data_IF_899462307234
#
_entry.id   IF_899462307234
#
_cell.length_a   1.000
_cell.length_b   1.000
_cell.length_c   1.000
_cell.angle_alpha   90.00
_cell.angle_beta   90.00
_cell.angle_gamma   90.00
#
_symmetry.space_group_name_H-M   'P 1'
#
loop_
_entity.id
_entity.type
_entity.pdbx_description
1 polymer ?
#
# COMPACT_ATOMS: atom_id res chain seq x y z
N UNK A 1 17.99 -23.50 14.46
CA UNK A 1 18.68 -22.63 13.73
C UNK A 1 17.69 -21.86 13.26
N UNK A 2 16.64 -20.75 13.67
CA UNK A 2 15.44 -20.18 13.12
C UNK A 2 16.01 -19.35 12.37
N UNK A 3 15.16 -18.57 11.69
CA UNK A 3 15.15 -17.71 10.38
C UNK A 3 14.55 -16.97 10.62
N UNK A 4 14.98 -15.64 10.84
CA UNK A 4 14.13 -14.18 11.19
C UNK A 4 14.48 -13.45 10.10
N UNK A 5 13.19 -12.75 9.73
CA UNK A 5 13.45 -11.28 9.29
C UNK A 5 13.44 -9.92 10.09
N UNK A 6 14.73 -9.35 9.33
CA UNK A 6 14.70 -7.98 10.44
C UNK A 6 14.37 -6.91 8.98
N UNK A 7 13.46 -6.11 9.13
CA UNK A 7 12.60 -5.16 8.23
C UNK A 7 13.44 -4.05 9.08
N UNK A 8 13.41 -2.87 7.64
CA UNK A 8 14.05 -1.77 8.21
C UNK A 8 12.48 -0.83 7.97
N UNK A 9 11.76 -0.33 9.05
CA UNK A 9 10.56 -0.05 9.00
C UNK A 9 10.18 1.36 7.76
N UNK A 10 11.39 2.12 8.08
CA UNK A 10 11.36 3.67 7.32
C UNK A 10 11.04 3.25 5.53
N UNK A 11 12.32 2.47 5.63
CA UNK A 11 12.69 2.65 3.90
C UNK A 11 11.58 1.57 3.45
N UNK A 12 10.72 0.59 4.13
CA UNK A 12 9.59 0.07 3.06
C UNK A 12 8.07 0.92 2.95
N UNK A 13 8.17 1.57 4.54
CA UNK A 13 7.00 2.58 4.66
C UNK A 13 6.95 3.52 3.68
N UNK A 14 8.58 4.11 3.36
CA UNK A 14 8.58 5.22 2.31
C UNK A 14 8.14 4.94 0.93
N UNK A 15 8.92 3.84 0.96
CA UNK A 15 8.70 3.11 -0.45
C UNK A 15 7.03 2.95 -1.00
N UNK A 16 6.68 2.31 -0.08
CA UNK A 16 5.19 2.28 0.45
C UNK A 16 4.66 3.98 -0.65
N UNK A 17 4.51 4.48 0.55
CA UNK A 17 4.33 5.94 0.46
C UNK A 17 4.28 6.80 -1.03
N UNK A 18 5.85 6.34 -1.74
CA UNK A 18 6.06 7.07 -3.17
C UNK A 18 5.62 5.55 -4.10
N UNK A 19 5.28 4.68 -3.95
CA UNK A 19 4.93 3.87 -5.33
C UNK A 19 3.25 3.41 -5.15
N UNK A 20 2.36 4.32 -4.35
CA UNK A 20 1.05 4.12 -4.44
C UNK A 20 0.44 5.27 -4.35
N UNK A 21 -0.45 5.62 -4.79
CA UNK A 21 -1.01 6.62 -5.33
C UNK A 21 -1.78 7.43 -3.38
N UNK A 22 -1.56 8.58 -3.23
CA UNK A 22 -2.13 9.10 -1.98
C UNK A 22 -3.68 9.90 -2.00
N UNK A 23 -4.49 9.18 -3.29
CA UNK A 23 -5.54 9.30 -3.11
C UNK A 23 -6.29 7.96 -2.45
N UNK A 24 -5.04 7.20 -2.11
CA UNK A 24 -5.83 5.50 -1.53
C UNK A 24 -6.27 6.14 -0.12
N UNK A 25 -7.04 6.01 -0.02
CA UNK A 25 -8.05 6.49 1.95
C UNK A 25 -9.42 6.06 2.01
N UNK A 26 -9.40 6.08 3.47
CA UNK A 26 -10.35 5.10 3.86
C UNK A 26 -11.92 6.11 3.30
N UNK A 27 -12.97 5.49 3.78
CA UNK A 27 -14.24 6.29 3.72
C UNK A 27 -13.86 7.48 4.38
N UNK A 28 -13.48 7.93 5.85
CA UNK A 28 -13.55 8.25 6.55
C UNK A 28 -12.41 9.99 6.01
N UNK A 29 -11.82 9.25 4.75
CA UNK A 29 -10.60 10.24 4.38
C UNK A 29 -9.36 9.91 5.04
N UNK A 30 -8.81 9.14 6.23
CA UNK A 30 -7.68 8.91 6.56
C UNK A 30 -6.81 8.10 4.86
N UNK A 31 -5.46 9.25 4.30
CA UNK A 31 -4.83 8.12 3.75
C UNK A 31 -3.68 7.23 4.19
N UNK A 32 -4.15 6.22 3.54
CA UNK A 32 -3.46 4.51 3.78
C UNK A 32 -2.71 4.19 3.13
N UNK A 33 -2.34 4.55 1.88
CA UNK A 33 -1.54 3.82 0.77
C UNK A 33 0.21 3.04 1.31
N UNK A 34 0.39 4.29 2.03
CA UNK A 34 1.78 3.80 2.65
C UNK A 34 1.45 2.53 4.02
N UNK A 35 0.42 2.64 4.58
CA UNK A 35 -0.29 1.30 5.41
C UNK A 35 -0.12 0.49 4.34
N UNK A 36 -1.10 0.13 3.31
CA UNK A 36 -1.35 -0.47 2.42
C UNK A 36 0.00 -1.29 1.96
N UNK A 37 0.70 -0.59 1.55
CA UNK A 37 1.81 -0.79 0.75
C UNK A 37 3.04 -1.67 1.61
N UNK A 38 3.30 -0.91 2.94
CA UNK A 38 3.62 -1.94 4.10
C UNK A 38 3.46 -2.97 4.02
N UNK A 39 2.00 -3.44 4.18
CA UNK A 39 0.80 -4.28 5.13
C UNK A 39 1.03 -5.53 4.13
N UNK A 40 1.19 -4.88 2.58
CA UNK A 40 1.09 -5.76 1.75
C UNK A 40 2.62 -6.44 1.33
N UNK A 41 3.29 -5.52 1.28
CA UNK A 41 5.01 -5.82 1.74
C UNK A 41 5.51 -7.65 2.76
N UNK A 42 4.87 -6.74 3.60
CA UNK A 42 5.48 -7.34 5.03
C UNK A 42 4.63 -8.96 4.76
N UNK A 43 3.38 -9.17 4.21
CA UNK A 43 2.60 -10.48 3.95
C UNK A 43 3.34 -11.40 3.21
N UNK A 44 3.74 -10.89 1.84
CA UNK A 44 4.30 -10.88 1.17
C UNK A 44 5.47 -11.99 1.29
N UNK A 45 6.25 -10.94 2.25
CA UNK A 45 8.09 -11.01 2.73
C UNK A 45 7.81 -12.67 3.66
N UNK A 46 6.66 -12.26 4.14
CA UNK A 46 6.95 -13.47 5.75
C UNK A 46 6.17 -14.65 4.83
N UNK A 47 5.22 -14.95 3.79
CA UNK A 47 4.97 -16.02 2.41
C UNK A 47 6.11 -16.07 1.88
N UNK A 48 6.73 -15.44 1.22
CA UNK A 48 8.38 -15.68 0.66
C UNK A 48 9.24 -16.19 1.10
N UNK A 49 9.38 -15.73 2.63
CA UNK A 49 10.57 -16.28 3.24
C UNK A 49 10.30 -17.48 4.57
N UNK A 50 8.83 -17.29 4.76
CA UNK A 50 8.47 -18.55 5.61
C UNK A 50 9.28 -18.92 6.97
N UNK A 51 9.71 -17.32 7.84
CA UNK A 51 10.42 -16.90 8.66
C UNK A 51 9.85 -17.49 10.16
N UNK A 52 10.66 -17.93 11.22
CA UNK A 52 10.45 -18.62 12.26
C UNK A 52 10.10 -17.72 13.28
N UNK A 53 10.73 -16.11 12.65
CA UNK A 53 10.45 -14.52 13.43
C UNK A 53 10.50 -13.44 12.87
N UNK A 54 9.86 -12.52 13.04
CA UNK A 54 9.75 -11.44 12.41
C UNK A 54 10.32 -9.72 13.72
N UNK A 55 11.17 -9.27 13.29
CA UNK A 55 11.22 -7.97 13.64
C UNK A 55 11.39 -6.82 12.75
N UNK A 56 10.51 -5.71 13.09
CA UNK A 56 10.41 -4.09 12.14
C UNK A 56 11.71 -3.27 13.13
N UNK A 57 12.88 -3.05 12.71
CA UNK A 57 13.23 -1.47 13.11
C UNK A 57 13.04 -0.03 12.68
N UNK A 58 12.75 0.61 13.76
CA UNK A 58 12.54 1.97 12.98
C UNK A 58 13.33 3.33 13.36
N UNK A 59 13.62 4.17 12.32
CA UNK A 59 14.39 5.14 13.17
C UNK A 59 13.32 6.22 14.00
N UNK A 60 14.45 7.00 14.67
CA UNK A 60 13.81 8.27 15.76
C UNK A 60 13.75 9.63 15.03
N UNK A 61 13.17 10.48 15.15
CA UNK A 61 13.59 11.86 15.00
C UNK A 61 14.67 12.14 15.40
N UNK A 62 14.71 12.44 16.63
CA UNK A 62 16.16 12.40 17.45
C UNK A 62 17.63 12.53 16.33
N UNK A 63 18.24 13.37 16.66
CA UNK A 63 20.26 13.05 15.96
C UNK A 63 20.35 12.54 16.61
N UNK A 64 21.39 11.88 15.72
CA UNK A 64 22.10 10.05 15.69
C UNK A 64 23.52 10.39 16.56
N UNK A 65 24.22 9.71 17.08
CA UNK A 65 25.60 9.69 16.89
C UNK A 65 26.06 10.51 15.70
N UNK A 66 25.69 10.03 14.49
CA UNK A 66 26.54 10.35 13.30
C UNK A 66 26.15 12.04 12.88
N UNK A 67 25.25 12.67 13.55
CA UNK A 67 24.65 14.36 13.33
C UNK A 67 26.11 15.16 14.13
N UNK A 68 26.31 14.24 15.94
CA UNK A 68 27.14 14.63 16.43
C UNK A 68 28.45 14.71 15.97
N UNK A 69 29.14 13.72 15.20
CA UNK A 69 30.45 13.58 14.47
C UNK A 69 30.04 14.51 12.93
N UNK A 70 29.32 14.65 12.39
CA UNK A 70 29.10 15.16 11.02
C UNK A 70 27.84 16.12 11.08
N UNK A 71 27.81 17.36 11.14
CA UNK A 71 26.52 18.15 11.16
C UNK A 71 25.60 18.46 9.99
N UNK A 72 26.32 18.28 8.98
CA UNK A 72 26.14 18.07 7.52
C UNK A 72 25.35 16.76 7.35
N UNK A 73 25.56 15.42 8.13
CA UNK A 73 25.12 14.85 7.59
C UNK A 73 23.38 14.40 7.36
N UNK A 74 22.91 13.84 6.49
CA UNK A 74 21.36 14.33 5.72
C UNK A 74 20.46 15.30 6.15
N UNK A 75 21.50 16.56 5.61
CA UNK A 75 21.13 18.39 6.04
C UNK A 75 20.34 18.15 4.71
N UNK A 76 20.89 17.65 3.48
CA UNK A 76 20.36 17.84 2.52
C UNK A 76 18.47 16.93 2.20
N UNK A 77 18.29 16.58 3.02
CA UNK A 77 16.98 16.14 3.19
C UNK A 77 16.16 16.55 3.04
N UNK A 78 14.92 16.52 2.03
CA UNK A 78 13.57 17.37 2.30
C UNK A 78 12.76 16.20 3.48
N UNK A 79 11.97 17.82 4.40
CA UNK A 79 10.88 16.73 5.54
C UNK A 79 10.42 16.26 4.77
N UNK A 80 9.92 14.87 5.99
CA UNK A 80 9.16 13.63 5.53
C UNK A 80 7.80 14.73 5.50
N UNK A 81 6.90 14.15 4.22
CA UNK A 81 5.75 14.54 3.94
C UNK A 81 4.65 14.26 5.09
N UNK A 82 3.99 15.15 5.37
CA UNK A 82 2.65 15.23 6.67
C UNK A 82 2.39 14.09 6.82
N UNK A 83 1.53 13.56 5.36
CA UNK A 83 0.79 12.73 4.91
C UNK A 83 1.51 11.18 5.88
N UNK A 84 2.95 11.09 5.13
CA UNK A 84 3.17 9.87 5.72
C UNK A 84 3.82 9.86 7.15
N UNK A 85 3.98 11.07 7.50
CA UNK A 85 4.41 11.29 8.87
C UNK A 85 2.97 10.27 9.64
N UNK A 86 1.64 10.98 9.47
CA UNK A 86 0.58 10.32 9.90
C UNK A 86 0.12 8.79 10.38
N UNK A 87 0.57 7.91 9.17
CA UNK A 87 0.88 6.54 8.38
C UNK A 87 1.91 5.97 9.18
N UNK A 88 2.73 6.62 9.67
CA UNK A 88 4.12 5.40 10.28
C UNK A 88 3.15 4.95 12.13
N UNK A 89 2.46 5.72 12.35
CA UNK A 89 1.67 5.27 13.87
C UNK A 89 0.94 4.18 13.27
N UNK A 90 -0.22 3.95 12.74
CA UNK A 90 -1.00 3.50 11.64
C UNK A 90 -0.27 1.89 11.07
N UNK A 91 1.13 2.11 10.54
CA UNK A 91 2.36 0.79 10.40
C UNK A 91 2.29 0.33 11.67
N UNK A 92 2.58 0.61 12.79
CA UNK A 92 3.34 0.23 14.30
C UNK A 92 1.84 -0.03 14.90
N UNK A 93 0.49 0.28 14.47
CA UNK A 93 -0.58 -0.40 14.48
C UNK A 93 -0.54 -1.69 14.41
N UNK A 94 -0.35 -1.76 13.00
CA UNK A 94 -0.23 -3.25 12.19
C UNK A 94 0.41 -3.90 13.40
N UNK A 95 1.63 -3.39 13.01
CA UNK A 95 2.62 -4.69 13.94
C UNK A 95 1.84 -4.97 15.08
N UNK A 96 1.48 -4.06 15.86
CA UNK A 96 0.92 -4.61 17.48
C UNK A 96 -0.10 -5.88 17.16
N UNK A 97 -1.50 -5.37 16.24
CA UNK A 97 -2.06 -6.52 16.29
C UNK A 97 -1.35 -7.55 15.48
N UNK A 98 -0.47 -7.45 14.84
CA UNK A 98 0.36 -8.97 14.38
C UNK A 98 1.22 -9.30 15.41
N UNK A 99 1.81 -9.15 16.08
CA UNK A 99 2.31 -9.39 17.56
C UNK A 99 3.83 -9.49 16.66
N UNK A 100 4.25 -8.76 15.68
CA UNK A 100 5.43 -8.68 15.04
C UNK A 100 5.98 -7.19 16.26
N UNK A 101 7.26 -7.32 16.99
CA UNK A 101 7.99 -6.56 17.58
C UNK A 101 8.21 -5.53 16.73
N UNK A 102 7.98 -4.03 17.37
CA UNK A 102 8.81 -2.65 16.25
C UNK A 102 9.55 -2.12 17.47
N UNK A 103 11.05 -1.82 16.90
CA UNK A 103 12.30 -1.49 17.85
C UNK A 103 12.66 0.00 17.34
N UNK A 104 12.83 0.51 18.15
CA UNK A 104 13.47 1.87 17.35
C UNK A 104 14.58 2.34 19.06
N UNK A 105 15.76 2.85 19.06
CA UNK A 105 16.59 2.59 20.03
C UNK A 105 17.04 4.97 19.41
N UNK A 106 17.09 5.36 20.69
CA UNK A 106 17.36 6.89 20.68
C UNK A 106 19.29 6.83 20.63
N UNK A 107 19.20 8.03 19.96
CA UNK A 107 20.63 8.07 19.50
C UNK A 107 21.71 7.32 17.94
N UNK A 108 20.55 6.11 17.80
CA UNK A 108 20.64 5.08 16.51
C UNK A 108 19.70 5.53 15.45
N UNK A 109 20.41 4.69 14.24
CA UNK A 109 19.72 4.75 13.71
C UNK A 109 18.86 3.35 13.06
N UNK A 110 17.70 2.94 12.45
CA UNK A 110 17.72 1.64 12.38
C UNK A 110 18.41 0.48 11.97
N UNK A 111 19.46 0.98 10.83
CA UNK A 111 20.60 0.17 10.21
C UNK A 111 21.28 -0.38 11.32
N UNK A 112 21.70 0.47 12.23
CA UNK A 112 22.75 0.26 13.88
C UNK A 112 21.39 -0.40 14.09
N UNK A 113 20.34 -0.61 14.75
CA UNK A 113 19.58 -1.58 15.51
C UNK A 113 20.00 -3.13 14.75
N UNK A 114 19.28 -2.90 13.02
CA UNK A 114 19.18 -3.83 12.22
C UNK A 114 20.17 -4.78 12.29
N UNK A 115 21.39 -4.16 11.90
CA UNK A 115 22.94 -4.39 12.52
C UNK A 115 23.32 -5.30 13.24
N UNK A 116 22.92 -4.35 14.71
CA UNK A 116 23.22 -5.48 15.96
C UNK A 116 22.06 -6.40 16.54
N UNK A 117 21.18 -6.48 15.67
CA UNK A 117 19.99 -8.11 16.12
C UNK A 117 20.57 -8.73 15.07
N UNK A 118 20.89 -8.56 13.88
CA UNK A 118 21.62 -9.99 13.47
C UNK A 118 22.90 -10.62 13.02
N UNK A 119 23.79 -9.62 14.35
CA UNK A 119 24.99 -10.07 14.84
C UNK A 119 24.75 -10.37 15.96
N UNK A 120 23.93 -10.43 16.44
CA UNK A 120 22.94 -11.22 18.33
C UNK A 120 22.40 -13.05 17.19
N UNK A 121 21.72 -12.70 16.54
CA UNK A 121 21.14 -13.61 15.76
C UNK A 121 22.11 -14.74 15.10
N UNK A 122 23.27 -14.11 14.71
CA UNK A 122 24.51 -15.01 13.77
C UNK A 122 25.38 -15.82 15.40
N UNK A 123 25.51 -14.82 15.90
CA UNK A 123 26.87 -15.23 17.33
C UNK A 123 25.56 -16.27 17.90
N UNK A 124 24.52 -16.70 17.93
CA UNK A 124 23.27 -17.50 18.59
C UNK A 124 23.38 -18.51 17.96
N UNK A 125 23.56 -18.55 16.41
CA UNK A 125 23.75 -19.50 15.18
C UNK A 125 22.30 -19.97 14.47
N UNK A 126 21.81 -18.58 14.52
CA UNK A 126 20.37 -18.04 14.00
C UNK A 126 20.30 -17.74 12.72
N UNK A 127 19.48 -18.21 12.05
CA UNK A 127 19.80 -16.55 10.24
C UNK A 127 18.91 -15.70 10.44
N UNK A 128 19.67 -14.52 9.99
CA UNK A 128 19.63 -13.32 9.65
C UNK A 128 18.83 -13.30 8.47
N UNK A 129 17.97 -12.05 7.80
CA UNK A 129 17.67 -11.90 6.36
C UNK A 129 16.85 -10.51 6.78
N UNK A 130 18.18 -9.59 6.50
CA UNK A 130 17.82 -7.86 6.46
C UNK A 130 17.12 -7.78 5.51
N UNK A 131 16.28 -7.14 5.75
CA UNK A 131 14.55 -6.43 4.55
C UNK A 131 15.29 -4.92 4.69
N UNK A 132 16.11 -4.04 3.29
CA UNK A 132 16.42 -2.83 2.95
C UNK A 132 16.00 -1.91 1.76
N UNK A 133 15.76 -0.93 1.64
CA UNK A 133 16.20 -0.58 0.40
C UNK A 133 17.67 0.28 0.60
N UNK A 134 18.43 0.48 1.96
CA UNK A 134 19.98 0.70 1.84
C UNK A 134 20.67 -0.21 1.59
N UNK A 135 21.97 0.19 0.85
CA UNK A 135 23.08 -0.24 0.41
C UNK A 135 24.14 -0.21 1.39
N UNK A 136 23.83 0.20 2.16
CA UNK A 136 24.88 0.28 3.67
C UNK A 136 25.03 -0.72 4.66
N UNK A 137 23.95 -1.10 4.06
CA UNK A 137 23.71 -2.74 5.00
C UNK A 137 24.46 -3.85 4.22
N UNK A 138 24.96 -3.59 3.17
CA UNK A 138 25.82 -4.88 2.69
C UNK A 138 27.20 -5.44 3.55
N UNK A 139 27.39 -4.45 4.01
CA UNK A 139 28.28 -4.62 5.15
C UNK A 139 28.14 -5.72 5.90
N UNK A 140 26.81 -6.21 6.08
CA UNK A 140 26.48 -7.06 7.48
C UNK A 140 26.38 -8.26 6.55
N UNK A 141 26.45 -9.00 5.80
CA UNK A 141 26.24 -9.98 4.62
C UNK A 141 27.45 -10.99 4.94
N UNK A 142 27.00 -11.90 5.54
CA UNK A 142 28.03 -12.60 6.18
C UNK A 142 27.59 -14.35 6.27
N UNK A 143 28.09 -14.92 5.12
CA UNK A 143 27.30 -16.32 4.75
C UNK A 143 27.46 -17.96 5.85
N UNK A 144 26.87 -18.14 6.27
CA UNK A 144 25.39 -18.51 5.71
C UNK A 144 24.27 -17.82 6.60
N UNK A 145 24.97 -17.09 7.71
CA UNK A 145 23.86 -16.28 8.57
C UNK A 145 23.26 -15.12 8.64
N UNK A 146 23.80 -14.28 7.73
CA UNK A 146 23.39 -13.03 7.56
C UNK A 146 23.48 -12.72 6.28
N UNK A 147 22.00 -12.47 5.70
CA UNK A 147 21.44 -12.36 3.86
C UNK A 147 20.72 -10.85 3.95
N UNK A 148 21.45 -10.25 2.61
CA UNK A 148 20.39 -9.17 2.81
C UNK A 148 19.71 -9.38 1.76
N UNK A 149 17.73 -8.92 2.05
CA UNK A 149 17.52 -9.16 0.81
C UNK A 149 16.83 -7.46 0.51
N UNK A 150 17.19 -7.32 -0.69
CA UNK A 150 17.74 -5.45 -0.98
C UNK A 150 16.17 -5.03 -2.03
N UNK A 151 15.20 -4.50 -1.57
CA UNK A 151 14.16 -3.95 -2.60
C UNK A 151 14.80 -2.70 -3.65
N UNK A 152 14.57 -3.27 -4.69
CA UNK A 152 15.15 -2.68 -6.34
C UNK A 152 14.25 -1.75 -6.25
N UNK A 153 12.53 -2.37 -6.71
CA UNK A 153 11.85 -0.97 -7.19
C UNK A 153 10.54 -1.70 -6.96
N UNK A 154 9.78 -0.64 -6.81
CA UNK A 154 8.46 -0.70 -6.09
C UNK A 154 7.99 -1.66 -5.07
N UNK A 155 7.24 -2.09 -4.45
CA UNK A 155 6.41 -3.10 -3.58
C UNK A 155 6.88 -4.66 -3.64
N UNK A 156 7.18 -5.15 -4.95
CA UNK A 156 7.55 -6.60 -5.06
C UNK A 156 8.85 -6.84 -5.72
N UNK A 157 9.71 -5.86 -6.36
CA UNK A 157 11.14 -6.05 -6.95
C UNK A 157 12.20 -6.55 -5.66
N UNK A 158 12.92 -7.79 -5.40
CA UNK A 158 13.56 -7.58 -4.23
C UNK A 158 14.82 -8.58 -4.83
N UNK A 159 15.68 -8.52 -4.46
CA UNK A 159 17.06 -9.45 -4.48
C UNK A 159 17.94 -9.73 -3.35
N UNK A 160 17.91 -11.15 -3.42
CA UNK A 160 18.19 -11.90 -1.95
C UNK A 160 19.83 -11.64 -2.49
N UNK A 161 20.97 -11.07 -1.90
CA UNK A 161 22.10 -10.94 -1.53
C UNK A 161 22.75 -11.83 -0.28
N UNK A 162 24.09 -12.44 -0.74
CA UNK A 162 24.87 -13.24 -0.15
C UNK A 162 26.22 -12.64 -0.39
N UNK A 163 27.28 -13.48 0.03
CA UNK A 163 28.48 -12.50 -0.14
C UNK A 163 29.40 -12.61 -1.82
N UNK A 164 28.57 -13.35 -2.19
CA UNK A 164 28.99 -13.83 -3.73
C UNK A 164 28.33 -12.88 -4.48
N UNK A 165 26.94 -12.38 -4.44
CA UNK A 165 26.76 -11.65 -4.83
C UNK A 165 26.62 -9.83 -4.92
N UNK A 166 26.98 -9.85 -3.26
CA UNK A 166 27.42 -8.45 -3.27
C UNK A 166 29.02 -8.19 -3.80
N UNK A 167 29.40 -9.17 -3.89
CA UNK A 167 30.92 -9.27 -5.07
C UNK A 167 30.41 -8.58 -6.12
N UNK A 168 29.64 -9.72 -6.76
CA UNK A 168 29.12 -9.47 -8.26
C UNK A 168 28.71 -7.77 -8.35
N UNK A 169 27.85 -7.69 -7.36
CA UNK A 169 27.00 -5.85 -7.49
C UNK A 169 27.93 -4.88 -7.45
N UNK A 170 29.32 -5.08 -6.18
CA UNK A 170 29.73 -3.84 -6.24
C UNK A 170 31.27 -3.78 -6.16
N UNK A 171 31.33 -5.38 -6.55
CA UNK A 171 32.95 -5.60 -6.87
C UNK A 171 33.69 -5.67 -5.57
N UNK A 172 33.53 -5.37 -4.35
CA UNK A 172 34.11 -5.57 -3.51
C UNK A 172 33.47 -6.86 -2.17
N UNK A 173 34.10 -7.77 -1.32
CA UNK A 173 33.28 -7.96 -0.11
C UNK A 173 32.85 -7.22 0.59
N UNK A 174 31.64 -7.42 1.37
CA UNK A 174 31.06 -7.05 2.49
C UNK A 174 31.77 -6.26 3.38
N UNK A 175 32.97 -6.93 4.07
CA UNK A 175 33.62 -6.08 4.68
C UNK A 175 34.49 -5.00 4.38
N UNK A 176 34.49 -4.98 3.56
CA UNK A 176 35.04 -3.64 2.70
C UNK A 176 34.46 -2.35 2.11
N UNK A 177 33.32 -3.19 2.27
CA UNK A 177 31.92 -1.90 2.03
C UNK A 177 32.19 -0.69 2.26
N UNK A 178 32.72 -0.64 4.07
CA UNK A 178 32.22 0.65 4.04
C UNK A 178 33.38 2.21 3.68
N UNK A 179 34.52 0.98 3.50
CA UNK A 179 35.69 1.79 2.80
C UNK A 179 35.67 2.01 1.20
N UNK A 180 35.10 1.24 0.38
CA UNK A 180 34.42 0.88 -0.83
C UNK A 180 33.31 2.98 -0.90
N UNK A 181 32.27 2.67 -0.18
CA UNK A 181 31.46 3.20 -0.01
C UNK A 181 32.21 5.19 0.16
N UNK A 182 32.78 4.90 1.43
CA UNK A 182 33.69 6.16 1.80
C UNK A 182 34.74 6.48 0.91
N UNK A 183 35.20 6.16 -0.24
CA UNK A 183 36.06 6.33 -1.15
C UNK A 183 35.07 6.89 -2.53
N UNK A 184 33.92 6.53 -3.16
CA UNK A 184 33.00 6.97 -3.82
C UNK A 184 31.87 8.11 -3.45
N UNK A 185 31.66 8.14 -1.86
CA UNK A 185 30.84 9.20 -1.48
C UNK A 185 29.58 8.23 -1.21
N UNK A 186 28.48 9.31 -0.47
CA UNK A 186 27.24 8.92 -0.86
C UNK A 186 26.43 10.34 -0.63
N UNK A 187 26.23 10.72 -1.89
CA UNK A 187 25.12 11.63 -1.86
C UNK A 187 23.68 11.59 -0.88
N UNK A 188 22.90 10.41 -0.93
CA UNK A 188 21.90 10.21 -0.11
C UNK A 188 21.81 10.71 1.41
N UNK A 189 23.62 10.64 1.52
CA UNK A 189 23.98 10.98 3.50
C UNK A 189 24.62 12.15 2.87
N UNK A 190 24.56 12.85 2.24
CA UNK A 190 25.35 14.15 1.91
C UNK A 190 26.71 13.61 2.27
N UNK A 191 27.33 12.62 2.27
CA UNK A 191 28.43 12.46 2.43
C UNK A 191 29.42 12.21 0.95
N UNK A 192 29.89 13.51 0.76
CA UNK A 192 30.99 13.57 -0.44
C UNK A 192 32.63 12.54 -0.19
N UNK A 193 32.84 11.99 -1.39
CA UNK A 193 33.80 11.10 -1.54
C UNK A 193 34.91 11.63 -1.86
N UNK A 194 35.97 11.07 -2.61
CA UNK A 194 37.44 11.84 -3.07
C UNK A 194 36.84 11.92 -4.66
N UNK A 195 37.14 13.30 -4.80
CA UNK A 195 36.48 13.31 -6.42
C UNK A 195 37.49 13.05 -7.25
N UNK A 196 36.72 12.40 -8.53
CA UNK A 196 36.85 11.67 -9.37
C UNK A 196 37.30 9.89 -9.45
N UNK A 197 36.55 9.84 -7.84
CA UNK A 197 36.79 8.02 -7.44
C UNK A 197 35.01 8.00 -7.53
N UNK A 198 34.62 6.60 -8.49
CA UNK A 198 33.54 6.15 -8.49
C UNK A 198 33.77 5.34 -8.48
N UNK A 199 32.22 4.55 -8.06
CA UNK A 199 32.13 2.86 -7.60
C UNK A 199 33.37 1.93 -8.35
N UNK A 200 33.60 1.86 -9.91
CA UNK A 200 34.55 1.08 -10.59
C UNK A 200 35.63 1.36 -10.09
N UNK A 201 36.09 2.56 -9.86
CA UNK A 201 37.94 3.00 -9.40
C UNK A 201 37.76 3.00 -7.91
N UNK A 202 36.87 2.68 -6.94
CA UNK A 202 37.22 2.44 -5.59
C UNK A 202 36.95 1.28 -5.39
N UNK A 203 36.32 0.12 -6.70
CA UNK A 203 36.40 -0.92 -6.15
C UNK A 203 37.72 -1.53 -6.62
N UNK A 204 38.60 -1.12 -7.64
CA UNK A 204 39.42 -1.41 -8.36
C UNK A 204 41.12 -1.14 -7.44
N UNK A 205 40.39 0.23 -6.35
CA UNK A 205 41.11 0.50 -5.55
C UNK A 205 41.62 -0.22 -4.16
N UNK A 206 40.15 -0.87 -4.06
CA UNK A 206 40.10 -1.40 -2.21
C UNK A 206 41.02 -2.94 -2.84
N UNK A 207 40.31 -3.58 -3.99
CA UNK A 207 41.00 -4.45 -4.37
C UNK A 207 42.51 -4.54 -4.30
N UNK A 208 43.14 -3.57 -5.02
CA UNK A 208 44.67 -3.13 -5.08
C UNK A 208 45.72 -3.05 -4.34
N UNK A 209 44.50 -2.80 -3.01
CA UNK A 209 45.77 -2.28 -2.11
C UNK A 209 44.65 -2.79 -0.29
N UNK A 210 43.85 -3.40 -0.72
CA UNK A 210 43.48 -3.73 0.70
C UNK A 210 42.46 -3.25 1.54
N UNK A 211 42.44 -2.19 1.39
CA UNK A 211 41.98 -0.85 1.98
C UNK A 211 42.41 0.55 2.29
N UNK A 212 41.47 1.35 2.61
CA UNK A 212 41.88 3.14 2.32
C UNK A 212 43.32 2.90 3.31
N UNK A 213 44.01 2.10 4.08
CA UNK A 213 45.64 2.18 4.26
C UNK A 213 46.10 2.20 3.54
N UNK A 214 46.23 0.95 2.81
CA UNK A 214 46.78 0.45 1.56
C UNK A 214 46.63 1.40 0.16
N UNK A 215 45.60 2.20 -0.04
CA UNK A 215 44.87 2.82 -0.84
C UNK A 215 46.06 4.87 -0.97
N UNK A 216 45.91 4.96 0.64
CA UNK A 216 46.52 6.01 1.05
C UNK A 216 48.00 6.03 0.95
N UNK A 217 48.77 4.64 1.48
CA UNK A 217 50.25 4.31 0.97
C UNK A 217 51.00 4.20 0.20
N UNK A 218 49.61 4.43 -1.19
CA UNK A 218 50.18 3.65 -2.27
C UNK A 218 49.73 4.74 -3.29
N UNK A 219 49.52 6.42 -2.71
CA UNK A 219 48.88 7.25 -3.64
C UNK A 219 50.10 7.85 -4.64
N UNK A 220 51.35 7.40 -4.48
CA UNK A 220 52.03 8.14 -5.40
C UNK A 220 52.09 6.93 -6.45
N UNK A 221 51.72 5.75 -6.86
CA UNK A 221 51.47 4.52 -7.80
C UNK A 221 50.38 5.21 -8.43
N UNK A 222 49.32 6.55 -8.14
CA UNK A 222 48.38 6.37 -9.00
C UNK A 222 48.47 7.87 -10.04
N UNK A 223 47.64 7.95 -11.17
CA UNK A 223 48.01 9.10 -11.80
C UNK A 223 47.64 10.13 -11.18
N UNK A 224 48.34 11.49 -11.90
CA UNK A 224 48.97 12.51 -11.31
C UNK A 224 47.50 13.46 -10.46
N UNK A 225 46.50 13.31 -11.07
CA UNK A 225 45.22 13.97 -10.81
C UNK A 225 44.59 13.02 -9.46
N UNK A 226 44.58 11.41 -9.36
CA UNK A 226 43.98 10.75 -8.62
C UNK A 226 44.88 10.89 -8.02
N UNK A 227 46.37 10.64 -7.97
CA UNK A 227 47.08 11.11 -6.45
C UNK A 227 46.54 12.65 -5.56
N UNK A 228 46.81 13.42 -6.69
CA UNK A 228 46.73 14.82 -5.93
C UNK A 228 45.33 14.59 -5.12
N UNK A 229 44.23 13.76 -5.77
CA UNK A 229 42.77 14.04 -4.87
C UNK A 229 42.95 13.04 -3.50
N UNK A 230 43.56 12.07 -3.61
CA UNK A 230 43.40 10.75 -2.55
C UNK A 230 44.45 11.62 -1.14
N UNK A 231 45.52 11.93 -1.47
CA UNK A 231 45.90 13.05 -0.83
C UNK A 231 45.49 14.38 -0.32
N UNK A 232 44.67 15.17 -0.68
CA UNK A 232 43.90 16.00 -0.23
C UNK A 232 42.77 15.63 0.49
N UNK A 233 41.77 14.73 0.13
CA UNK A 233 41.07 13.77 0.50
C UNK A 233 40.74 12.52 1.40
N UNK A 234 42.30 12.54 1.87
CA UNK A 234 42.13 11.36 2.71
C UNK A 234 41.37 11.44 4.17
N UNK A 235 41.91 12.94 4.45
CA UNK A 235 40.98 12.74 6.32
C UNK A 235 39.46 12.71 5.94
N UNK A 236 38.91 13.45 4.91
CA UNK A 236 37.48 12.88 4.84
C UNK A 236 37.07 11.34 4.73
N UNK A 237 37.83 10.89 3.68
CA UNK A 237 37.38 9.59 3.05
C UNK A 237 37.97 8.55 4.28
N UNK A 238 38.85 8.96 5.75
CA UNK A 238 38.48 8.49 6.85
C UNK A 238 37.18 8.52 7.95
N UNK A 239 36.70 10.27 7.89
CA UNK A 239 36.05 10.51 8.64
C UNK A 239 34.36 9.73 7.98
N UNK A 240 34.68 9.78 6.65
CA UNK A 240 33.10 9.24 6.22
C UNK A 240 33.05 7.37 6.32
N UNK A 241 34.16 6.65 6.66
CA UNK A 241 34.13 5.27 6.74
C UNK A 241 33.63 5.23 8.51
N UNK A 242 34.19 5.98 9.02
CA UNK A 242 33.37 6.23 10.80
C UNK A 242 31.66 6.57 10.51
N UNK A 243 31.48 7.56 9.84
CA UNK A 243 29.79 7.21 9.84
C UNK A 243 29.37 5.87 9.37
N UNK A 244 30.11 5.48 8.19
CA UNK A 244 29.03 4.46 7.20
C UNK A 244 29.42 3.17 8.13
N UNK A 245 30.56 2.77 8.87
CA UNK A 245 30.20 1.56 9.54
C UNK A 245 29.60 1.61 10.65
N UNK A 246 28.26 0.54 10.57
CA UNK A 246 27.02 0.14 11.18
C UNK A 246 27.65 -0.21 12.41
N UNK A 247 26.80 0.56 13.50
CA UNK A 247 26.85 -0.43 15.01
C UNK A 247 26.40 -1.80 15.09
N UNK A 248 26.97 -2.85 15.52
CA UNK A 248 26.47 -3.89 15.89
C UNK A 248 26.69 -4.20 17.52
N UNK A 249 27.03 -3.38 18.19
CA UNK A 249 27.22 -3.49 19.95
C UNK A 249 25.68 -2.00 20.21
N UNK A 250 24.62 -1.34 19.55
CA UNK A 250 23.88 -0.88 19.64
C UNK A 250 23.38 -1.23 21.33
N UNK A 251 22.51 -0.14 22.53
CA UNK A 251 22.17 -0.99 23.57
C UNK A 251 20.86 -1.48 23.58
N UNK A 252 20.10 -2.48 22.41
CA UNK A 252 18.70 -2.76 22.15
C UNK A 252 18.64 -3.32 22.89
N UNK A 253 16.85 -3.29 23.37
CA UNK A 253 16.80 -4.36 24.04
C UNK A 253 15.27 -4.95 23.23
N UNK A 254 15.41 -6.27 23.33
CA UNK A 254 14.29 -7.42 22.66
C UNK A 254 14.46 -8.60 23.28
N UNK A 255 13.07 -9.07 23.08
CA UNK A 255 13.20 -10.63 23.78
C UNK A 255 12.98 -11.60 21.90
N UNK A 256 14.26 -12.35 22.33
CA UNK A 256 13.93 -13.77 21.14
C UNK A 256 12.53 -14.39 21.20
N UNK A 257 12.19 -14.64 22.31
CA UNK A 257 11.13 -15.43 22.84
C UNK A 257 9.44 -14.59 22.16
N UNK A 258 9.76 -13.43 21.56
CA UNK A 258 8.50 -12.53 21.23
C UNK A 258 8.31 -12.25 20.08
N UNK A 259 9.41 -12.71 18.75
CA UNK A 259 9.48 -12.62 17.36
C UNK A 259 8.49 -13.53 17.16
N UNK A 260 8.47 -14.36 17.27
CA UNK A 260 7.87 -15.79 16.63
C UNK A 260 6.47 -15.75 15.65
N UNK A 261 6.42 -15.78 14.63
CA UNK A 261 5.43 -15.39 13.32
C UNK A 261 4.33 -16.34 13.65
N UNK A 262 3.12 -16.09 13.35
CA UNK A 262 2.10 -16.52 13.68
C UNK A 262 1.14 -16.37 15.07
N UNK A 263 1.35 -15.43 15.97
CA UNK A 263 0.81 -15.49 17.16
C UNK A 263 0.11 -13.71 17.22
N UNK A 264 -1.12 -13.78 16.14
CA UNK A 264 -1.57 -12.53 15.84
C UNK A 264 -3.29 -12.07 17.00
N UNK A 265 -3.15 -10.93 17.10
CA UNK A 265 -4.41 -10.59 17.87
C UNK A 265 -5.59 -10.04 17.22
N UNK A 266 -6.06 -11.96 16.82
CA UNK A 266 -7.15 -11.85 16.22
C UNK A 266 -8.33 -10.90 15.71
N UNK A 267 -8.77 -10.36 17.28
CA UNK A 267 -10.10 -9.48 17.42
C UNK A 267 -9.21 -8.43 16.94
N UNK A 268 -8.37 -7.71 17.68
CA UNK A 268 -8.20 -6.62 17.09
C UNK A 268 -7.00 -6.14 15.35
N UNK A 269 -6.56 -7.28 15.48
CA UNK A 269 -6.43 -7.27 13.93
C UNK A 269 -7.80 -7.12 12.70
N UNK A 270 -9.10 -7.95 12.93
CA UNK A 270 -10.27 -7.87 12.55
C UNK A 270 -10.02 -6.47 12.66
N UNK A 271 -10.58 -5.81 13.88
CA UNK A 271 -11.15 -4.28 13.79
C UNK A 271 -10.17 -3.44 13.26
N UNK A 272 -8.96 -3.65 13.29
CA UNK A 272 -7.68 -2.52 12.77
C UNK A 272 -8.36 -2.79 11.25
N UNK A 273 -7.75 -3.89 10.66
CA UNK A 273 -8.27 -3.92 8.85
C UNK A 273 -9.54 -3.35 8.43
N UNK A 274 -10.55 -3.61 9.53
CA UNK A 274 -11.79 -3.25 8.84
C UNK A 274 -11.78 -1.65 8.86
N UNK A 275 -11.19 -1.63 10.09
CA UNK A 275 -11.28 0.43 9.72
C UNK A 275 -10.40 0.96 8.82
N UNK A 276 -9.76 0.36 8.02
CA UNK A 276 -8.65 0.91 7.24
C UNK A 276 -9.79 0.37 5.53
N UNK A 277 -10.30 -0.87 6.05
CA UNK A 277 -11.12 -1.00 4.77
C UNK A 277 -9.67 -1.98 3.39
N UNK A 278 -8.66 -2.47 4.42
CA UNK A 278 -8.20 -3.61 4.12
C UNK A 278 -8.55 -5.31 4.23
N UNK A 279 -10.01 -5.40 3.38
CA UNK A 279 -10.63 -6.44 3.33
C UNK A 279 -9.38 -7.93 2.55
N UNK A 280 -9.23 -6.97 1.55
CA UNK A 280 -7.89 -8.07 0.67
C UNK A 280 -6.49 -8.52 1.72
N UNK A 281 -6.31 -7.72 2.13
CA UNK A 281 -5.28 -7.93 3.08
C UNK A 281 -4.93 -8.90 4.28
N UNK A 282 -6.58 -8.79 4.96
CA UNK A 282 -7.15 -9.33 5.83
C UNK A 282 -7.40 -10.78 5.24
N UNK A 283 -7.99 -11.48 4.49
CA UNK A 283 -8.46 -12.33 3.49
C UNK A 283 -7.21 -13.10 3.17
N UNK A 284 -5.94 -12.17 2.80
CA UNK A 284 -4.59 -13.16 3.10
C UNK A 284 -3.63 -13.45 4.10
N UNK A 285 -4.22 -12.52 5.62
CA UNK A 285 -3.39 -12.72 6.27
C UNK A 285 -4.37 -14.54 7.13
N UNK A 286 -5.97 -14.48 6.66
CA UNK A 286 -6.39 -15.87 7.12
C UNK A 286 -5.85 -16.93 6.51
N UNK A 287 -5.75 -16.56 5.16
CA UNK A 287 -4.56 -17.49 4.34
C UNK A 287 -3.63 -18.25 4.82
N UNK A 288 -2.33 -17.68 5.59
CA UNK A 288 -1.03 -17.32 5.73
C UNK A 288 -1.39 -18.03 7.72
N UNK A 289 -2.36 -18.19 7.59
CA UNK A 289 -2.75 -18.61 9.56
C UNK A 289 -3.43 -19.41 9.50
N UNK A 290 -3.48 -20.14 8.60
CA UNK A 290 -4.36 -21.72 8.14
C UNK A 290 -6.21 -21.51 8.51
N UNK A 291 -6.57 -20.31 8.09
CA UNK A 291 -7.90 -20.15 8.11
C UNK A 291 -7.96 -19.80 9.89
N UNK A 292 -7.40 -19.64 10.95
CA UNK A 292 -7.14 -19.64 12.36
C UNK A 292 -8.49 -18.20 12.78
N UNK A 293 -8.12 -17.31 11.95
CA UNK A 293 -9.04 -15.94 12.06
C UNK A 293 -10.06 -16.23 11.64
N UNK A 294 -11.24 -15.70 12.86
CA UNK A 294 -12.89 -15.90 12.25
C UNK A 294 -12.88 -15.01 10.87
N UNK A 295 -13.50 -15.66 9.82
CA UNK A 295 -13.95 -14.51 9.19
C UNK A 295 -14.32 -13.38 9.35
N UNK A 296 -13.79 -12.17 8.69
CA UNK A 296 -14.94 -10.41 8.70
C UNK A 296 -16.05 -11.41 8.50
N UNK A 297 -16.96 -11.69 9.33
CA UNK A 297 -18.55 -11.82 9.15
C UNK A 297 -19.26 -10.60 7.92
N UNK A 298 -18.57 -11.05 6.72
CA UNK A 298 -18.98 -10.56 6.20
C UNK A 298 -19.82 -11.76 5.51
N UNK A 299 -21.29 -11.30 6.37
CA UNK A 299 -22.34 -11.64 5.67
C UNK A 299 -22.45 -10.28 4.85
N UNK A 300 -21.71 -10.24 3.60
CA UNK A 300 -21.92 -9.73 2.77
C UNK A 300 -23.42 -10.40 2.25
N UNK A 301 -24.23 -9.85 2.72
CA UNK A 301 -25.34 -10.69 2.04
C UNK A 301 -25.56 -9.57 0.72
N UNK A 302 -25.01 -10.95 -0.09
CA UNK A 302 -25.20 -10.86 -1.41
C UNK A 302 -26.49 -10.43 -1.84
N UNK A 303 -27.02 -9.04 -2.29
CA UNK A 303 -28.06 -8.98 -2.57
C UNK A 303 -28.23 -9.48 -4.21
N UNK A 304 -29.06 -10.80 -4.12
CA UNK A 304 -29.30 -10.94 -5.32
C UNK A 304 -30.65 -10.79 -5.63
N UNK A 305 -30.59 -10.41 -7.01
CA UNK A 305 -32.65 -9.88 -7.19
C UNK A 305 -33.09 -10.63 -8.36
N UNK A 306 -34.49 -11.02 -7.72
CA UNK A 306 -34.89 -11.45 -9.20
C UNK A 306 -35.67 -10.44 -10.29
N UNK A 307 -34.72 -10.97 -11.23
CA UNK A 307 -35.17 -9.99 -12.49
C UNK A 307 -36.65 -9.85 -13.30
N UNK A 308 -37.85 -9.67 -13.31
CA UNK A 308 -38.23 -9.59 -14.26
C UNK A 308 -38.45 -8.76 -15.20
N UNK A 309 -39.14 -9.17 -16.39
CA UNK A 309 -39.07 -8.68 -17.84
C UNK A 309 -40.60 -8.55 -18.52
N UNK A 310 -41.07 -7.60 -18.71
CA UNK A 310 -42.43 -7.32 -19.61
C UNK A 310 -42.23 -8.09 -20.66
N UNK A 311 -42.92 -8.65 -21.42
CA UNK A 311 -43.21 -9.61 -22.82
C UNK A 311 -43.97 -8.41 -23.61
N UNK A 312 -44.70 -7.16 -22.89
CA UNK A 312 -45.60 -6.37 -23.78
C UNK A 312 -45.31 -5.11 -23.08
N UNK A 313 -45.82 -4.08 -23.85
CA UNK A 313 -45.85 -2.94 -23.74
C UNK A 313 -47.07 -2.86 -22.31
N UNK A 314 -48.01 -3.32 -23.01
CA UNK A 314 -49.45 -3.28 -21.70
C UNK A 314 -48.97 -4.37 -20.54
N UNK A 315 -48.13 -5.13 -20.40
CA UNK A 315 -47.66 -5.68 -19.33
C UNK A 315 -46.57 -5.11 -18.18
N UNK A 316 -45.57 -4.41 -18.92
CA UNK A 316 -44.67 -3.51 -18.29
C UNK A 316 -45.92 -2.41 -17.54
N UNK A 317 -46.49 -1.48 -18.33
CA UNK A 317 -47.91 -0.56 -17.90
C UNK A 317 -48.19 -1.56 -16.53
N UNK A 318 -49.22 -2.24 -16.51
CA UNK A 318 -49.50 -2.83 -15.33
C UNK A 318 -48.50 -3.16 -14.43
N UNK A 319 -47.66 -3.34 -14.71
CA UNK A 319 -46.24 -3.76 -13.66
C UNK A 319 -46.19 -2.41 -12.60
N UNK A 320 -45.94 -1.61 -13.29
CA UNK A 320 -45.37 -0.11 -13.18
C UNK A 320 -46.28 0.18 -12.15
N UNK A 321 -47.64 0.50 -12.92
CA UNK A 321 -48.99 0.56 -12.03
C UNK A 321 -49.34 -0.17 -11.35
N UNK A 322 -49.06 -0.98 -10.64
CA UNK A 322 -48.86 -2.10 -9.58
C UNK A 322 -47.93 -1.62 -8.49
N UNK A 323 -46.63 -1.02 -8.87
CA UNK A 323 -45.59 -0.76 -7.78
C UNK A 323 -45.99 0.76 -6.89
N UNK A 324 -46.32 1.80 -8.28
CA UNK A 324 -47.15 3.38 -7.94
C UNK A 324 -48.30 2.69 -6.92
N UNK A 325 -48.99 1.59 -6.43
CA UNK A 325 -50.06 1.66 -5.42
C UNK A 325 -49.88 1.40 -4.06
N UNK A 326 -48.07 0.88 -4.02
CA UNK A 326 -47.92 0.98 -2.89
C UNK A 326 -47.32 2.47 -1.79
N UNK A 327 -47.67 3.39 -2.59
CA UNK A 327 -47.33 4.92 -2.35
C UNK A 327 -46.35 5.16 -1.65
N UNK A 328 -44.94 4.42 -1.87
CA UNK A 328 -43.22 4.65 -2.12
C UNK A 328 -43.21 5.31 -3.09
N UNK A 329 -41.75 6.21 -3.18
CA UNK A 329 -41.28 6.39 -4.01
C UNK A 329 -40.63 5.17 -4.78
N UNK A 330 -40.60 5.47 -6.49
CA UNK A 330 -39.63 4.64 -7.19
C UNK A 330 -38.35 4.48 -6.75
N UNK A 331 -37.69 3.13 -6.53
CA UNK A 331 -36.11 3.05 -6.69
C UNK A 331 -35.83 2.61 -7.93
N UNK A 332 -34.71 3.94 -9.03
CA UNK A 332 -34.42 3.44 -10.48
C UNK A 332 -33.10 3.16 -9.84
N UNK A 333 -32.38 1.84 -10.95
CA UNK A 333 -31.33 1.67 -11.41
C UNK A 333 -31.75 1.87 -13.26
N UNK A 334 -30.04 2.22 -13.81
CA UNK A 334 -30.56 2.86 -15.11
C UNK A 334 -29.07 2.40 -16.06
N UNK A 335 -28.88 2.03 -16.96
CA UNK A 335 -27.83 2.15 -18.04
C UNK A 335 -28.37 3.12 -19.44
N UNK A 336 -27.36 3.67 -19.97
CA UNK A 336 -27.06 4.74 -20.71
C UNK A 336 -26.53 4.61 -21.79
N UNK A 337 -26.56 4.51 -22.91
CA UNK A 337 -25.40 4.92 -23.97
C UNK A 337 -24.98 6.26 -23.88
N UNK A 338 -23.35 6.22 -24.99
CA UNK A 338 -22.56 7.41 -24.40
C UNK A 338 -23.09 9.02 -24.92
N UNK A 339 -24.05 8.94 -25.68
CA UNK A 339 -25.16 9.90 -26.44
C UNK A 339 -25.96 10.55 -24.76
N UNK A 340 -26.42 9.38 -23.81
CA UNK A 340 -27.06 9.41 -23.09
C UNK A 340 -28.62 9.18 -23.02
N UNK A 341 -29.09 8.71 -24.12
CA UNK A 341 -30.33 7.48 -24.51
C UNK A 341 -30.27 6.33 -23.51
N UNK A 342 -30.78 6.32 -22.64
CA UNK A 342 -31.57 5.40 -21.70
C UNK A 342 -31.67 3.76 -22.67
N UNK A 343 -30.67 2.79 -22.57
CA UNK A 343 -30.83 1.58 -23.18
C UNK A 343 -31.74 0.57 -22.15
N UNK A 344 -31.59 0.98 -20.67
CA UNK A 344 -32.39 0.07 -19.83
C UNK A 344 -32.99 0.85 -18.50
N UNK A 345 -34.02 0.93 -18.03
CA UNK A 345 -34.66 1.42 -16.84
C UNK A 345 -34.36 0.23 -15.83
N UNK A 346 -34.52 -0.08 -14.34
CA UNK A 346 -34.61 -1.11 -13.91
C UNK A 346 -35.41 0.19 -12.48
N UNK A 347 -36.54 -0.76 -12.07
CA UNK A 347 -37.72 -0.22 -11.38
C UNK A 347 -37.81 -1.55 -10.09
N UNK A 348 -37.14 -1.26 -8.99
CA UNK A 348 -37.81 -1.80 -7.80
C UNK A 348 -38.94 -2.40 -7.59
N UNK A 349 -39.64 -3.73 -7.77
CA UNK A 349 -40.83 -4.02 -7.07
C UNK A 349 -41.37 -4.26 -5.69
N UNK A 350 -40.44 -4.97 -5.36
CA UNK A 350 -41.05 -5.46 -3.86
C UNK A 350 -39.33 -5.46 -3.63
N UNK A 351 -39.23 -5.00 -1.49
CA UNK A 351 -37.87 -4.67 -0.91
C UNK A 351 -38.35 -6.42 -0.26
N UNK A 352 -38.50 -7.14 0.08
CA UNK A 352 -38.72 -7.82 0.60
C UNK A 352 -38.12 -9.41 -0.54
N UNK A 353 -38.41 -9.50 -1.54
CA UNK A 353 -38.04 -10.04 -2.57
C UNK A 353 -36.90 -9.73 -3.10
N UNK A 354 -36.80 -8.65 -2.99
CA UNK A 354 -35.97 -8.11 -4.21
C UNK A 354 -35.67 -8.06 -5.47
N UNK A 355 -37.32 -8.01 -5.63
CA UNK A 355 -37.48 -8.09 -7.13
C UNK A 355 -37.51 -7.10 -8.04
N UNK A 356 -37.08 -7.01 -9.15
CA UNK A 356 -36.52 -5.68 -10.12
C UNK A 356 -37.44 -5.85 -11.63
N UNK A 357 -38.13 -4.71 -12.01
CA UNK A 357 -38.45 -4.98 -13.31
C UNK A 357 -37.63 -3.62 -14.22
N UNK A 358 -37.34 -4.68 -14.82
CA UNK A 358 -36.45 -4.22 -15.94
C UNK A 358 -36.90 -3.76 -17.42
N UNK A 359 -36.89 -2.60 -17.99
CA UNK A 359 -37.68 -2.19 -18.99
C UNK A 359 -36.53 -1.92 -20.24
N UNK A 360 -36.62 -2.50 -21.19
CA UNK A 360 -35.48 -2.14 -22.09
C UNK A 360 -35.51 -1.22 -22.83
N UNK A 361 -34.96 -0.46 -23.85
CA UNK A 361 -34.98 -0.20 -24.37
C UNK A 361 -36.07 0.23 -25.75
N UNK A 362 -36.30 -1.09 -26.03
CA UNK A 362 -37.72 -1.04 -26.90
C UNK A 362 -38.75 -0.60 -26.69
N UNK A 363 -39.23 -1.33 -25.16
CA UNK A 363 -40.34 -1.19 -24.39
C UNK A 363 -40.28 0.83 -23.96
N UNK A 364 -39.11 1.00 -23.74
CA UNK A 364 -39.37 2.60 -23.45
C UNK A 364 -39.31 3.45 -24.09
N UNK A 365 -39.66 3.22 -25.56
CA UNK A 365 -40.02 3.86 -26.75
C UNK A 365 -41.57 4.26 -26.79
N UNK A 366 -42.29 3.22 -25.91
CA UNK A 366 -43.59 2.77 -26.37
C UNK A 366 -44.62 3.69 -25.21
N UNK A 367 -45.56 4.30 -26.20
CA UNK A 367 -46.29 5.68 -25.90
C UNK A 367 -46.76 5.02 -24.50
N UNK A 368 -47.39 4.04 -24.27
CA UNK A 368 -48.33 3.56 -23.04
C UNK A 368 -46.97 3.45 -21.93
N UNK A 369 -45.87 2.98 -21.90
CA UNK A 369 -44.90 3.12 -20.85
C UNK A 369 -44.55 4.68 -20.66
N UNK A 370 -44.19 5.45 -21.81
CA UNK A 370 -43.62 6.89 -21.45
C UNK A 370 -44.68 7.34 -20.42
N UNK A 371 -45.78 7.55 -21.24
CA UNK A 371 -46.88 8.15 -20.46
C UNK A 371 -47.47 7.80 -18.19
N UNK A 372 -47.03 6.55 -18.65
CA UNK A 372 -46.75 6.08 -16.92
C UNK A 372 -45.76 6.21 -15.98
N UNK A 373 -44.23 6.40 -16.86
CA UNK A 373 -43.09 6.61 -16.41
C UNK A 373 -43.15 8.64 -16.18
N UNK A 374 -43.88 9.03 -16.49
CA UNK A 374 -44.24 10.36 -16.81
C UNK A 374 -44.84 10.95 -15.38
N UNK A 375 -46.36 9.98 -15.27
CA UNK A 375 -46.75 10.56 -14.18
C UNK A 375 -46.16 9.94 -12.76
N UNK A 376 -45.39 9.03 -12.81
CA UNK A 376 -44.91 8.03 -11.84
C UNK A 376 -43.56 9.16 -11.02
N UNK A 377 -42.77 9.57 -12.12
CA UNK A 377 -41.64 9.89 -12.53
C UNK A 377 -41.61 11.85 -11.74
N UNK A 378 -42.88 12.04 -11.83
CA UNK A 378 -43.26 13.88 -12.00
C UNK A 378 -43.37 14.36 -10.88
N UNK A 379 -43.15 15.47 -10.22
CA UNK A 379 -43.04 16.48 -9.28
C UNK A 379 -44.48 16.18 -8.44
N UNK A 380 -45.22 15.59 -8.93
CA UNK A 380 -47.01 15.87 -8.88
C UNK A 380 -47.22 13.94 -8.79
N UNK A 381 -46.21 12.60 -8.63
CA UNK A 381 -46.50 11.84 -8.85
C UNK A 381 -45.82 11.38 -7.47
N UNK A 382 -45.41 9.99 -7.55
CA UNK A 382 -44.69 9.06 -6.45
C UNK A 382 -43.00 9.78 -6.29
N UNK A 383 -42.95 9.99 -7.27
CA UNK A 383 -41.52 10.53 -6.98
C UNK A 383 -40.47 9.61 -7.04
N UNK A 384 -39.06 9.39 -6.97
CA UNK A 384 -38.06 8.57 -7.24
C UNK A 384 -36.96 8.83 -6.50
N UNK A 385 -36.09 7.51 -6.51
CA UNK A 385 -35.02 7.91 -5.84
C UNK A 385 -34.05 6.87 -7.22
N UNK A 386 -32.58 7.59 -7.25
CA UNK A 386 -31.50 6.80 -8.37
C UNK A 386 -30.48 6.86 -7.49
N UNK A 387 -29.28 6.25 -7.83
CA UNK A 387 -28.23 6.69 -7.96
C UNK A 387 -27.56 7.50 -9.39
N UNK A 388 -26.44 8.69 -8.99
CA UNK A 388 -26.32 9.17 -9.96
C UNK A 388 -27.17 10.09 -10.84
N UNK A 389 -28.86 10.27 -10.33
CA UNK A 389 -29.51 10.75 -11.04
C UNK A 389 -29.26 11.95 -12.09
N UNK A 390 -28.04 12.76 -12.39
CA UNK A 390 -27.96 13.56 -13.36
C UNK A 390 -27.95 13.00 -14.61
N UNK A 391 -27.28 11.94 -14.48
CA UNK A 391 -27.52 11.29 -16.02
C UNK A 391 -29.12 10.41 -16.03
N UNK A 392 -29.92 9.67 -14.95
CA UNK A 392 -30.91 9.93 -15.72
C UNK A 392 -31.62 10.55 -15.69
N UNK A 393 -31.66 11.41 -15.67
CA UNK A 393 -32.42 13.08 -15.84
C UNK A 393 -31.89 13.03 -16.75
N UNK A 394 -31.12 12.74 -17.64
CA UNK A 394 -31.09 13.76 -18.95
C UNK A 394 -31.55 12.65 -20.12
N UNK A 395 -31.62 11.65 -19.77
CA UNK A 395 -32.38 9.75 -20.66
C UNK A 395 -33.80 10.40 -20.00
N UNK A 396 -34.30 10.63 -19.14
CA UNK A 396 -35.86 10.68 -19.14
C UNK A 396 -36.30 11.42 -19.87
N UNK A 397 -35.68 12.91 -20.11
CA UNK A 397 -35.64 14.03 -21.03
C UNK A 397 -35.44 13.68 -22.55
N UNK A 398 -34.77 12.97 -22.79
CA UNK A 398 -34.82 12.48 -24.20
C UNK A 398 -36.02 11.65 -24.31
N UNK A 399 -36.64 10.85 -23.59
CA UNK A 399 -38.06 10.23 -23.75
C UNK A 399 -39.36 11.19 -23.89
N UNK A 400 -38.41 12.57 -23.59
CA UNK A 400 -39.97 13.98 -23.30
C UNK A 400 -40.37 13.75 -22.04
N UNK A 401 -39.86 12.84 -20.22
CA UNK A 401 -40.03 13.05 -19.36
C UNK A 401 -39.42 14.47 -18.74
N UNK A 402 -40.10 15.08 -17.63
CA UNK A 402 -39.51 15.28 -16.61
C UNK A 402 -38.46 15.39 -15.89
N UNK A 403 -38.66 14.20 -15.30
CA UNK A 403 -37.91 13.18 -13.77
C UNK A 403 -37.38 14.79 -13.05
N UNK A 404 -38.35 15.49 -12.83
CA UNK A 404 -38.56 16.44 -11.70
C UNK A 404 -39.39 15.92 -10.06
N UNK A 405 -39.79 15.02 -10.11
CA UNK A 405 -39.87 13.84 -8.80
C UNK A 405 -39.01 13.08 -8.40
N UNK A 406 -37.79 13.50 -8.45
CA UNK A 406 -36.33 13.15 -7.83
C UNK A 406 -36.15 13.40 -6.04
N UNK A 407 -36.14 12.58 -5.51
CA UNK A 407 -36.65 12.82 -3.95
C UNK A 407 -34.74 12.72 -3.32
N UNK A 408 -33.88 11.64 -4.10
CA UNK A 408 -32.99 11.18 -3.29
C UNK A 408 -32.07 10.65 -4.47
N UNK A 409 -31.02 11.52 -4.54
CA UNK A 409 -29.45 11.17 -5.37
C UNK A 409 -28.50 10.24 -4.37
N UNK A 410 -28.29 9.22 -4.16
CA UNK A 410 -27.80 8.42 -3.56
C UNK A 410 -26.40 9.19 -3.67
N UNK A 411 -25.64 9.05 -5.21
CA UNK A 411 -24.26 9.54 -4.91
C UNK A 411 -24.04 10.95 -4.42
N UNK A 412 -25.27 12.17 -4.36
CA UNK A 412 -24.93 13.06 -4.07
C UNK A 412 -24.94 13.24 -2.88
N UNK A 413 -25.91 12.21 -1.94
CA UNK A 413 -26.23 12.07 -0.63
C UNK A 413 -24.60 11.01 -0.07
N UNK A 414 -24.19 10.78 -0.56
CA UNK A 414 -22.65 10.25 -0.07
C UNK A 414 -21.96 10.92 -0.45
N UNK A 415 -21.86 11.76 -1.11
CA UNK A 415 -20.88 13.16 -1.18
C UNK A 415 -21.10 13.89 -0.21
N UNK A 416 -22.23 14.08 0.41
CA UNK A 416 -22.26 15.01 1.42
C UNK A 416 -22.38 14.41 2.46
N UNK A 417 -22.36 13.38 3.09
CA UNK A 417 -22.22 12.58 4.06
C UNK A 417 -20.63 12.20 4.15
N UNK A 418 -19.65 12.18 3.13
CA UNK A 418 -18.27 11.91 3.50
C UNK A 418 -17.84 13.30 2.97
N UNK A 419 -17.60 14.14 3.44
CA UNK A 419 -16.89 15.56 2.99
C UNK A 419 -15.76 15.29 2.52
N UNK A 420 -15.32 14.62 2.72
CA UNK A 420 -13.13 14.77 1.63
C UNK A 420 -13.39 12.21 0.35
N UNK A 421 -13.21 13.50 -0.42
CA UNK A 421 -12.71 12.66 -1.80
C UNK A 421 -13.21 11.41 -2.09
N UNK A 422 -14.53 10.70 -2.75
CA UNK A 422 -14.14 9.12 -3.00
C UNK A 422 -14.59 9.17 -4.43
N UNK A 423 -14.69 8.61 -5.04
CA UNK A 423 -15.63 7.91 -6.61
C UNK A 423 -16.25 7.18 -5.52
N UNK A 424 -18.04 8.22 -5.67
CA UNK A 424 -19.29 7.61 -5.06
C UNK A 424 -20.15 7.36 -6.12
N UNK A 425 -19.43 5.71 -5.76
CA UNK A 425 -20.12 4.08 -7.24
C UNK A 425 -21.30 3.90 -6.25
N UNK A 426 -21.90 3.15 -6.50
CA UNK A 426 -23.32 2.22 -5.95
C UNK A 426 -22.96 1.42 -4.99
N UNK A 427 -22.01 0.15 -5.27
CA UNK A 427 -21.37 -0.85 -5.11
C UNK A 427 -20.56 -0.13 -3.61
N UNK A 428 -19.58 0.57 -3.69
CA UNK A 428 -18.93 1.25 -2.64
C UNK A 428 -20.24 1.64 -1.28
N UNK A 429 -21.25 2.62 -1.64
CA UNK A 429 -22.02 3.15 -0.59
C UNK A 429 -22.79 2.57 -0.41
N UNK A 430 -23.54 0.97 -0.83
CA UNK A 430 -23.91 -0.44 -0.34
C UNK A 430 -22.82 -0.59 0.59
N UNK A 431 -21.57 -1.06 -0.16
CA UNK A 431 -20.96 -1.82 0.63
C UNK A 431 -20.61 -1.20 1.98
N UNK A 432 -20.94 0.40 2.13
CA UNK A 432 -20.73 1.57 3.88
C UNK A 432 -21.75 1.41 4.16
N UNK A 433 -23.20 1.74 3.39
CA UNK A 433 -24.32 2.04 4.58
C UNK A 433 -24.88 0.65 5.03
N UNK A 434 -25.06 -0.55 3.82
CA UNK A 434 -25.62 -1.89 3.92
C UNK A 434 -24.61 -3.08 4.15
N UNK A 435 -23.96 -2.85 4.33
CA UNK A 435 -22.80 -4.23 4.71
C UNK A 435 -22.94 -5.38 3.62
N UNK A 436 -23.77 -4.74 2.65
CA UNK A 436 -23.71 -5.65 1.56
C UNK A 436 -23.14 -5.28 -0.12
N UNK A 437 -22.93 -6.60 -0.75
CA UNK A 437 -22.07 -6.73 -1.83
C UNK A 437 -23.05 -6.60 -2.70
N UNK A 438 -23.01 -5.88 -3.69
CA UNK A 438 -24.05 -6.50 -5.58
C UNK A 438 -23.57 -7.34 -6.01
N UNK A 439 -23.94 -8.27 -6.28
CA UNK A 439 -23.40 -9.70 -7.03
C UNK A 439 -23.12 -9.10 -8.10
N UNK A 440 -21.95 -9.03 -8.78
CA UNK A 440 -21.54 -8.95 -10.20
C UNK A 440 -21.91 -9.91 -10.55
N UNK A 441 -22.59 -9.93 -11.74
CA UNK A 441 -22.84 -11.52 -13.18
C UNK A 441 -21.09 -12.05 -13.32
N UNK A 442 -20.87 -13.31 -12.76
CA UNK A 442 -19.72 -13.93 -13.14
C UNK A 442 -19.71 -14.33 -14.19
N UNK A 443 -20.23 -13.98 -15.34
CA UNK A 443 -19.99 -14.62 -16.38
C UNK A 443 -19.64 -13.13 -17.57
N UNK A 444 -18.40 -13.20 -17.64
CA UNK A 444 -17.53 -12.57 -19.13
C UNK A 444 -18.43 -11.04 -19.03
N UNK A 445 -17.58 -10.28 -18.26
CA UNK A 445 -17.66 -8.94 -18.95
C UNK A 445 -16.31 -8.47 -18.76
N UNK A 446 -14.67 -9.02 -18.87
CA UNK A 446 -14.14 -8.56 -19.77
C UNK A 446 -14.45 -7.38 -20.62
N UNK A 447 -14.91 -5.99 -20.31
CA UNK A 447 -15.76 -5.20 -21.23
C UNK A 447 -15.34 -3.95 -20.09
N UNK A 448 -13.92 -3.52 -19.87
CA UNK A 448 -14.19 -2.17 -19.59
C UNK A 448 -15.29 -1.16 -19.40
N UNK A 449 -16.14 -1.05 -17.94
CA UNK A 449 -16.58 0.20 -18.11
C UNK A 449 -15.72 0.96 -17.64
N UNK A 450 -14.50 1.46 -18.74
CA UNK A 450 -14.10 2.55 -18.35
C UNK A 450 -15.03 3.56 -18.85
N UNK A 451 -15.25 4.78 -17.40
CA UNK A 451 -16.00 6.29 -17.69
C UNK A 451 -15.22 6.79 -16.73
#
# INVERSE_FOLDING_TARGET
MAKVILLDGNSLTYRAFFALPTDMATASGQVTNAVFGFTSMLLNLIKDQDPDGVVVAFDRPEPTFRHEMLPEYKAQRDPTPELLIQQFEVVREVLQVLNIPAVDLLGFEADDVLATLATELAEGGDQAIIVTGDRDIYQMVRDPLIKVLYNRRGVSDYALYDEAGIFERTGVTPQMYPEYAALRGDPSDNLPGVPGVGEKTAAKLINAYGGLDGIFEHADDQTPKLRQNLVEFEERARRNVDAMVLRTDAPVVWDKGSIAWGSVNVKEAQRLFEALEFNSLYERLGEMLEDTLPTIDSETNILEAEVLKASSSSECAKMLSSIATKGKPLSLGWIADVDGSLLALAVLRDEETAAVLVIEHGLLQDTEVIEILGELTSSEGIGFDAHNAKGLSRGLRQLGLSGDGLRVDSASAGCLAAATGGRFVLEALVMRACRSEVARDGAAVTGQLDL
#
